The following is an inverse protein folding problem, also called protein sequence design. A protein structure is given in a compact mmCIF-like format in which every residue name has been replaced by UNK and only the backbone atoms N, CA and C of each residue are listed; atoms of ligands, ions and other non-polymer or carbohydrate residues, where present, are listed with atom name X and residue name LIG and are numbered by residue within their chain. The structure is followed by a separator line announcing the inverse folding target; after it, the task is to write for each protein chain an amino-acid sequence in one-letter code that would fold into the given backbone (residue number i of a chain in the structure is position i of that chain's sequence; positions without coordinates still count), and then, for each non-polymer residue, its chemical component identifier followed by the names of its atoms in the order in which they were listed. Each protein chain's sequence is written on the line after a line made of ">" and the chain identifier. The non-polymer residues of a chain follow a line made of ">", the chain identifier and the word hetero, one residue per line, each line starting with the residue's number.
data_IF_600180240325
#
_entry.id   IF_600180240325
#
_cell.length_a   1.000
_cell.length_b   1.000
_cell.length_c   1.000
_cell.angle_alpha   90.00
_cell.angle_beta   90.00
_cell.angle_gamma   90.00
#
_symmetry.space_group_name_H-M   'P 1'
#
loop_
_entity.id
_entity.type
_entity.pdbx_description
1 polymer ?
#
# COMPACT_ATOMS: atom_id res chain seq x y z
N UNK A 1 27.42 -17.07 -38.91
CA UNK A 1 28.08 -15.91 -38.93
C UNK A 1 27.73 -14.34 -39.23
N UNK A 2 28.09 -13.26 -39.59
CA UNK A 2 27.00 -11.99 -39.63
C UNK A 2 26.05 -12.07 -40.51
N UNK A 3 25.97 -12.76 -41.77
CA UNK A 3 25.26 -12.94 -42.56
C UNK A 3 23.82 -13.81 -41.96
N UNK A 4 23.97 -14.83 -41.01
CA UNK A 4 22.29 -15.41 -40.00
C UNK A 4 22.30 -14.16 -39.42
N UNK A 5 22.74 -13.45 -39.05
CA UNK A 5 22.42 -12.37 -37.68
C UNK A 5 21.44 -11.41 -38.55
N UNK A 6 22.17 -10.93 -39.71
CA UNK A 6 21.25 -10.29 -40.87
C UNK A 6 20.18 -10.64 -41.23
N UNK A 7 20.17 -12.34 -41.69
CA UNK A 7 18.48 -13.05 -42.12
C UNK A 7 18.07 -13.15 -41.38
N UNK A 8 18.73 -13.51 -39.74
CA UNK A 8 17.31 -13.73 -38.98
C UNK A 8 16.58 -12.03 -38.73
N UNK A 9 17.21 -11.13 -38.87
CA UNK A 9 16.53 -9.80 -38.21
C UNK A 9 15.90 -9.16 -39.85
N UNK A 10 16.08 -9.39 -41.13
CA UNK A 10 15.09 -9.62 -41.87
C UNK A 10 13.73 -10.51 -41.56
N UNK A 11 14.12 -11.20 -41.39
CA UNK A 11 12.75 -12.44 -41.01
C UNK A 11 12.05 -11.89 -40.08
N UNK A 12 12.35 -11.35 -38.93
CA UNK A 12 11.79 -11.38 -37.60
C UNK A 12 11.05 -9.05 -38.33
N UNK A 13 11.64 -8.85 -38.72
CA UNK A 13 11.37 -7.50 -39.51
C UNK A 13 10.07 -7.76 -40.49
N UNK A 14 9.88 -9.09 -41.41
CA UNK A 14 9.42 -9.62 -42.26
C UNK A 14 7.64 -9.61 -41.57
N UNK A 15 7.98 -10.55 -40.59
CA UNK A 15 6.72 -11.07 -39.35
C UNK A 15 6.05 -9.44 -39.35
N UNK A 16 6.55 -7.93 -39.28
CA UNK A 16 5.62 -6.91 -38.68
C UNK A 16 5.36 -6.21 -39.92
N UNK A 17 5.77 -6.68 -41.37
CA UNK A 17 5.24 -5.47 -42.01
C UNK A 17 4.01 -5.49 -42.75
N UNK A 18 3.01 -6.27 -41.94
CA UNK A 18 1.65 -5.91 -42.30
C UNK A 18 1.01 -5.26 -40.97
N UNK A 19 2.13 -4.51 -40.19
CA UNK A 19 1.30 -3.78 -39.36
C UNK A 19 1.00 -2.25 -39.86
N UNK A 20 0.09 -1.97 -39.95
CA UNK A 20 -0.72 -0.33 -40.33
C UNK A 20 -0.12 0.46 -39.91
N UNK A 21 -0.15 0.65 -38.29
CA UNK A 21 -0.24 1.72 -37.31
C UNK A 21 1.00 2.27 -36.89
N UNK A 22 1.79 0.69 -36.56
CA UNK A 22 3.31 0.45 -36.18
C UNK A 22 4.20 0.17 -37.12
N UNK A 23 5.31 1.32 -36.83
CA UNK A 23 6.44 0.73 -37.84
C UNK A 23 7.26 -0.19 -37.18
N UNK A 24 7.60 -1.48 -37.89
CA UNK A 24 8.62 -2.32 -38.20
C UNK A 24 9.63 -2.73 -36.97
N UNK A 25 10.48 -1.20 -37.21
CA UNK A 25 11.46 -0.66 -36.54
C UNK A 25 11.11 -0.27 -35.57
N UNK A 26 10.57 0.34 -35.22
CA UNK A 26 10.03 0.37 -33.40
C UNK A 26 9.64 -0.74 -33.11
N UNK A 27 9.20 -1.81 -33.50
CA UNK A 27 9.06 -3.00 -32.71
C UNK A 27 10.14 -3.46 -32.69
N UNK A 28 11.17 -3.72 -33.59
CA UNK A 28 12.30 -4.46 -33.49
C UNK A 28 13.51 -3.67 -32.44
N UNK A 29 13.12 -1.89 -32.13
CA UNK A 29 13.76 -1.37 -31.71
C UNK A 29 13.55 -1.82 -29.43
N UNK A 30 12.19 -2.26 -29.68
CA UNK A 30 11.46 -2.61 -28.14
C UNK A 30 12.59 -4.10 -28.26
N UNK A 31 12.26 -4.95 -29.00
CA UNK A 31 13.32 -6.25 -29.25
C UNK A 31 14.07 -6.21 -28.36
N UNK A 32 15.16 -5.11 -29.06
CA UNK A 32 16.76 -4.97 -28.69
C UNK A 32 16.93 -4.46 -27.76
N UNK A 33 16.11 -3.80 -27.05
CA UNK A 33 16.01 -2.81 -25.83
C UNK A 33 15.85 -3.76 -24.92
N UNK A 34 15.25 -4.66 -24.84
CA UNK A 34 14.79 -5.68 -23.98
C UNK A 34 16.08 -6.79 -24.39
N UNK A 35 16.84 -7.26 -25.30
CA UNK A 35 17.87 -8.51 -25.60
C UNK A 35 19.09 -7.42 -24.76
N UNK A 36 18.90 -6.40 -25.11
CA UNK A 36 20.75 -5.74 -24.45
C UNK A 36 20.24 -5.60 -22.85
N UNK A 37 19.35 -5.11 -21.88
CA UNK A 37 18.73 -5.25 -20.95
C UNK A 37 18.43 -6.15 -20.11
N UNK A 38 17.81 -7.20 -21.12
CA UNK A 38 17.72 -8.25 -19.87
C UNK A 38 18.11 -9.51 -20.44
N UNK A 39 17.56 -10.03 -21.31
CA UNK A 39 17.86 -10.95 -22.56
C UNK A 39 19.23 -11.83 -22.36
N UNK A 40 19.96 -10.95 -22.58
CA UNK A 40 21.81 -11.34 -23.57
C UNK A 40 22.32 -11.97 -21.69
N UNK A 41 21.96 -11.35 -20.76
CA UNK A 41 22.94 -11.68 -19.19
C UNK A 41 22.33 -13.30 -18.67
N UNK A 42 20.69 -12.69 -18.92
CA UNK A 42 19.66 -14.27 -18.74
C UNK A 42 20.89 -15.66 -19.74
N UNK A 43 20.48 -15.27 -21.05
CA UNK A 43 21.13 -16.20 -21.59
C UNK A 43 22.36 -16.68 -21.77
N UNK A 44 23.39 -15.66 -20.90
CA UNK A 44 24.94 -15.74 -20.80
C UNK A 44 25.04 -16.43 -19.24
N UNK A 45 23.79 -16.43 -18.66
CA UNK A 45 24.06 -17.38 -17.11
C UNK A 45 23.76 -18.60 -17.53
N UNK A 46 22.80 -19.17 -18.35
CA UNK A 46 21.72 -20.55 -19.05
C UNK A 46 23.11 -21.30 -19.67
N UNK A 47 24.10 -20.20 -20.41
CA UNK A 47 25.14 -20.75 -21.39
C UNK A 47 26.58 -21.33 -20.07
N UNK A 48 26.68 -20.45 -18.85
CA UNK A 48 27.56 -20.73 -17.72
C UNK A 48 27.97 -21.93 -17.63
N UNK A 49 26.08 -22.49 -17.28
CA UNK A 49 26.45 -23.72 -16.27
C UNK A 49 26.29 -25.05 -17.22
N UNK A 50 26.94 -26.54 -16.55
CA UNK A 50 26.72 -27.15 -17.43
C UNK A 50 25.46 -28.03 -17.79
N UNK A 51 24.48 -27.15 -16.51
CA UNK A 51 23.06 -27.74 -16.14
C UNK A 51 22.44 -26.42 -16.70
N UNK A 52 21.97 -26.12 -17.82
CA UNK A 52 21.71 -24.97 -18.17
C UNK A 52 20.62 -24.13 -17.38
N UNK A 53 20.12 -24.77 -16.93
CA UNK A 53 18.67 -24.47 -15.66
C UNK A 53 19.21 -24.67 -14.33
N UNK A 54 20.47 -24.34 -13.92
CA UNK A 54 20.94 -24.96 -12.90
C UNK A 54 20.37 -23.05 -11.57
N UNK A 55 20.91 -21.93 -12.64
CA UNK A 55 20.57 -20.87 -11.95
C UNK A 55 19.35 -20.12 -11.80
N UNK A 56 18.16 -21.00 -12.61
CA UNK A 56 16.72 -20.64 -12.20
C UNK A 56 15.80 -21.31 -11.44
N UNK A 57 16.71 -21.99 -10.82
CA UNK A 57 16.44 -22.84 -9.20
C UNK A 57 16.83 -21.89 -7.95
N UNK A 58 18.42 -21.14 -8.30
CA UNK A 58 18.45 -20.24 -7.61
C UNK A 58 18.35 -18.67 -7.15
N UNK A 59 18.37 -18.56 -5.59
CA UNK A 59 18.05 -17.69 -5.68
C UNK A 59 19.03 -16.91 -4.70
N UNK A 60 19.25 -15.58 -4.46
CA UNK A 60 20.21 -14.60 -4.20
C UNK A 60 19.43 -13.65 -3.52
N UNK A 61 20.37 -13.51 -1.89
CA UNK A 61 20.12 -12.56 -0.83
C UNK A 61 20.56 -11.21 -1.54
N UNK A 62 19.31 -10.08 -1.09
CA UNK A 62 19.41 -8.65 -1.35
C UNK A 62 20.37 -8.18 0.24
N UNK A 63 21.22 -7.74 0.23
CA UNK A 63 21.80 -7.00 1.38
C UNK A 63 21.97 -5.68 0.92
N UNK A 64 21.01 -4.40 2.05
CA UNK A 64 21.82 -3.24 2.20
C UNK A 64 22.73 -3.13 3.62
N UNK A 65 23.68 -1.96 3.22
CA UNK A 65 24.11 -1.39 4.07
C UNK A 65 22.95 -0.83 5.40
N UNK A 66 23.34 -0.90 6.69
CA UNK A 66 22.70 0.20 7.84
C UNK A 66 23.31 1.33 7.65
N UNK A 67 22.07 2.50 7.50
CA UNK A 67 23.20 3.57 7.03
C UNK A 67 22.86 4.20 8.85
N UNK A 68 21.65 4.18 9.52
CA UNK A 68 21.83 4.43 10.95
C UNK A 68 21.67 3.52 11.80
N UNK A 69 22.26 3.96 13.47
CA UNK A 69 21.85 2.98 15.11
C UNK A 69 23.36 2.48 14.82
N UNK A 70 22.97 1.66 16.21
CA UNK A 70 24.50 1.32 16.79
C UNK A 70 25.17 -0.04 15.11
N UNK A 71 24.67 -0.23 14.19
CA UNK A 71 24.95 -1.38 13.40
C UNK A 71 24.98 -0.55 11.91
N UNK A 72 25.35 0.69 12.33
CA UNK A 72 25.58 1.73 10.93
C UNK A 72 27.18 1.08 10.12
N UNK A 73 27.15 0.59 8.77
CA UNK A 73 28.18 -0.03 8.17
C UNK A 73 28.16 -1.42 8.46
N UNK A 74 26.66 -2.16 8.58
CA UNK A 74 26.63 -3.66 8.89
C UNK A 74 25.99 -3.96 7.37
N UNK A 75 26.17 -4.89 6.95
CA UNK A 75 25.47 -5.30 5.46
C UNK A 75 24.10 -6.59 6.25
N UNK A 76 23.01 -6.20 5.76
CA UNK A 76 21.72 -6.36 6.34
C UNK A 76 21.17 -7.06 5.15
N UNK A 77 20.58 -8.50 4.88
CA UNK A 77 19.81 -9.05 4.34
C UNK A 77 18.27 -8.16 4.44
N UNK A 78 17.61 -7.37 3.23
CA UNK A 78 16.47 -6.49 3.52
C UNK A 78 15.62 -7.41 2.59
N UNK A 79 15.77 -8.63 1.76
CA UNK A 79 15.05 -9.32 0.69
C UNK A 79 15.71 -10.43 -0.07
N UNK A 80 15.09 -11.19 -0.69
CA UNK A 80 15.67 -12.09 -1.50
C UNK A 80 14.77 -11.84 -3.75
N UNK A 81 15.91 -12.44 -4.49
CA UNK A 81 15.34 -12.50 -5.51
C UNK A 81 15.64 -13.76 -6.52
N UNK A 82 14.87 -14.69 -7.06
CA UNK A 82 15.12 -15.15 -8.19
C UNK A 82 15.97 -15.07 -8.79
N UNK A 83 17.63 -15.81 -9.03
CA UNK A 83 18.80 -15.27 -10.04
C UNK A 83 18.43 -14.82 -11.52
N UNK A 84 17.38 -16.12 -12.18
CA UNK A 84 17.06 -15.75 -13.27
C UNK A 84 15.45 -16.05 -13.45
N UNK A 85 14.87 -15.88 -12.81
CA UNK A 85 13.23 -15.95 -12.74
C UNK A 85 12.68 -14.99 -11.96
N UNK A 86 12.51 -13.82 -12.00
CA UNK A 86 11.67 -12.84 -10.93
C UNK A 86 10.68 -13.17 -9.49
N UNK A 87 10.91 -13.10 -8.56
CA UNK A 87 10.01 -13.69 -7.83
C UNK A 87 8.51 -13.37 -8.09
N UNK A 88 8.64 -12.24 -8.62
CA UNK A 88 7.01 -11.94 -9.08
C UNK A 88 6.34 -13.01 -10.18
N UNK A 89 7.31 -13.17 -11.01
CA UNK A 89 6.87 -14.36 -11.78
C UNK A 89 6.52 -15.61 -11.17
N UNK A 90 6.97 -15.90 -10.47
CA UNK A 90 7.09 -16.95 -9.72
C UNK A 90 5.30 -16.78 -8.47
N UNK A 91 5.35 -16.12 -8.52
CA UNK A 91 3.95 -15.62 -7.03
C UNK A 91 2.60 -15.78 -8.62
N UNK A 92 3.02 -14.88 -9.29
CA UNK A 92 2.21 -15.07 -10.43
C UNK A 92 1.34 -16.45 -11.23
N UNK A 93 2.31 -17.23 -11.48
CA UNK A 93 2.12 -18.17 -11.64
C UNK A 93 1.89 -19.30 -10.75
N UNK A 94 2.39 -19.40 -9.63
CA UNK A 94 2.09 -20.12 -8.83
C UNK A 94 1.50 -20.17 -7.28
N UNK A 95 1.22 -18.85 -7.11
CA UNK A 95 0.75 -18.46 -5.74
C UNK A 95 -0.16 -17.37 -6.03
N UNK A 96 -1.22 -17.33 -7.07
CA UNK A 96 -2.32 -16.48 -7.45
C UNK A 96 -3.24 -16.36 -6.01
N UNK A 97 -3.68 -16.96 -5.61
CA UNK A 97 -4.76 -17.42 -4.41
C UNK A 97 -4.04 -16.68 -3.30
N UNK A 98 -2.98 -16.86 -2.66
CA UNK A 98 -1.72 -16.58 -1.77
C UNK A 98 -1.53 -14.96 -1.74
N UNK A 99 -1.55 -14.35 -3.06
CA UNK A 99 -1.42 -12.71 -3.48
C UNK A 99 -2.65 -12.30 -3.02
N UNK A 100 -3.68 -13.35 -3.78
CA UNK A 100 -4.49 -12.25 -3.78
C UNK A 100 -5.20 -12.28 -2.23
N UNK A 101 -4.79 -13.10 -1.21
CA UNK A 101 -5.19 -13.24 0.13
C UNK A 101 -4.72 -12.32 1.02
N UNK A 102 -3.29 -11.93 0.37
CA UNK A 102 -2.35 -10.33 0.74
C UNK A 102 -3.20 -9.21 0.21
N UNK A 103 -3.59 -9.33 -0.78
CA UNK A 103 -4.30 -7.71 -1.67
C UNK A 103 -5.21 -7.73 -0.88
N UNK A 104 -5.90 -8.78 -0.11
CA UNK A 104 -7.53 -8.31 0.06
C UNK A 104 -7.13 -7.97 1.99
N UNK A 105 -6.39 -8.82 2.12
CA UNK A 105 -5.59 -7.87 3.58
C UNK A 105 -5.52 -6.97 4.11
N UNK A 106 -4.34 -6.03 2.78
CA UNK A 106 -3.99 -4.43 2.37
C UNK A 106 -5.13 -4.04 2.37
N UNK A 107 -5.98 -4.53 1.47
CA UNK A 107 -7.64 -3.86 1.32
C UNK A 107 -8.20 -3.14 2.61
N UNK A 108 -8.46 -4.74 3.46
CA UNK A 108 -8.70 -4.41 5.01
C UNK A 108 -8.13 -3.11 5.98
N UNK A 109 -6.74 -3.32 5.85
CA UNK A 109 -5.95 -2.10 6.58
C UNK A 109 -6.10 -0.84 6.28
N UNK A 110 -6.16 -0.66 4.39
CA UNK A 110 -6.34 0.68 4.06
C UNK A 110 -7.65 1.21 4.33
N UNK A 111 -8.90 0.66 4.17
CA UNK A 111 -10.27 0.66 4.67
C UNK A 111 -10.35 0.97 5.66
N UNK A 112 -9.99 0.51 6.70
CA UNK A 112 -9.38 0.62 8.33
C UNK A 112 -9.02 2.06 8.27
N UNK A 113 -7.80 1.94 7.84
CA UNK A 113 -7.13 3.72 7.98
C UNK A 113 -8.17 4.44 7.75
N UNK A 114 -8.46 4.01 6.52
CA UNK A 114 -9.63 5.46 5.97
C UNK A 114 -10.85 6.02 7.07
N UNK A 115 -11.24 4.95 7.48
CA UNK A 115 -12.19 4.73 8.65
C UNK A 115 -11.41 5.97 9.88
N UNK A 116 -10.03 5.42 10.23
CA UNK A 116 -9.58 6.45 11.09
C UNK A 116 -9.34 7.53 10.90
N UNK A 117 -9.03 7.45 9.64
CA UNK A 117 -8.92 9.33 8.76
C UNK A 117 -9.94 10.18 9.14
N UNK A 118 -10.82 9.15 8.38
CA UNK A 118 -12.01 10.05 8.35
C UNK A 118 -12.80 10.95 9.70
N UNK A 119 -12.58 9.52 10.87
CA UNK A 119 -12.90 9.99 12.28
C UNK A 119 -12.03 11.16 12.91
N UNK A 120 -10.75 11.24 12.41
CA UNK A 120 -10.18 12.29 12.71
C UNK A 120 -10.44 13.57 12.08
N UNK A 121 -10.81 13.51 10.98
CA UNK A 121 -11.23 14.71 10.07
C UNK A 121 -12.68 15.40 10.37
N UNK A 122 -13.77 14.13 10.81
CA UNK A 122 -14.95 15.09 11.41
C UNK A 122 -14.63 15.12 13.49
N UNK A 123 -13.81 15.34 13.90
CA UNK A 123 -14.21 15.50 14.70
C UNK A 123 -13.45 17.15 15.31
N UNK A 124 -14.62 17.66 15.67
CA UNK A 124 -14.44 19.22 16.24
C UNK A 124 -12.56 19.69 16.29
N UNK A 125 -12.20 21.22 16.13
CA UNK A 125 -11.42 21.24 16.13
C UNK A 125 -11.15 21.67 18.11
N UNK A 126 -11.80 21.64 18.45
CA UNK A 126 -11.43 21.92 20.09
C UNK A 126 -11.69 19.95 20.33
N UNK A 127 -11.95 19.37 20.35
CA UNK A 127 -12.21 17.87 20.68
C UNK A 127 -10.75 17.04 21.23
N UNK A 128 -10.67 16.26 22.31
CA UNK A 128 -9.94 16.15 22.28
C UNK A 128 -9.11 14.84 21.56
N UNK A 129 -9.81 14.23 20.59
CA UNK A 129 -9.45 13.46 19.48
C UNK A 129 -8.24 14.52 18.58
N UNK A 130 -8.90 15.76 18.41
CA UNK A 130 -7.91 16.89 17.59
C UNK A 130 -6.76 17.41 18.42
N UNK A 131 -6.67 17.03 19.34
CA UNK A 131 -5.51 17.47 20.34
C UNK A 131 -4.29 16.56 20.44
N UNK A 132 -4.97 15.67 20.00
CA UNK A 132 -3.57 14.34 19.96
C UNK A 132 -3.09 14.18 18.62
N UNK A 133 -3.64 14.58 17.75
CA UNK A 133 -3.82 14.15 16.05
C UNK A 133 -2.82 14.99 15.47
N UNK A 134 -1.61 14.30 14.95
CA UNK A 134 -0.92 15.07 14.67
C UNK A 134 -0.63 14.80 12.81
N UNK A 135 -0.86 15.74 12.05
CA UNK A 135 -1.00 15.18 10.42
C UNK A 135 -1.94 14.51 9.89
N UNK A 136 -2.96 14.81 10.77
CA UNK A 136 -3.94 13.55 10.27
C UNK A 136 -3.84 12.07 11.13
N UNK A 137 -2.59 11.91 11.99
CA UNK A 137 -2.28 10.69 12.34
C UNK A 137 -2.87 10.37 13.47
N UNK A 138 -3.16 9.57 14.50
CA UNK A 138 -2.86 9.70 15.76
C UNK A 138 -2.04 8.35 16.23
N UNK A 139 -1.10 8.56 17.17
CA UNK A 139 -0.44 7.28 17.82
C UNK A 139 -1.06 6.62 19.22
N UNK A 140 -1.31 5.69 19.40
CA UNK A 140 -1.97 4.38 20.23
C UNK A 140 -1.43 5.20 21.61
N UNK A 141 -0.28 5.41 22.16
CA UNK A 141 0.02 5.86 22.98
C UNK A 141 -0.40 7.13 24.07
N UNK A 142 -0.69 8.07 22.73
CA UNK A 142 -0.80 9.69 22.91
C UNK A 142 -2.38 9.44 22.88
N UNK A 143 -3.56 8.50 22.46
CA UNK A 143 -4.55 8.53 22.63
C UNK A 143 -5.09 7.62 23.94
N UNK A 144 -3.88 6.92 24.73
CA UNK A 144 -4.01 6.30 25.73
C UNK A 144 -3.80 7.65 26.79
N UNK A 145 -2.57 8.03 26.81
CA UNK A 145 -2.45 9.67 27.52
C UNK A 145 -3.17 10.16 27.74
N UNK A 146 -3.93 11.06 26.91
CA UNK A 146 -5.05 12.00 27.24
C UNK A 146 -6.63 11.01 27.33
N UNK A 147 -6.89 9.96 26.96
CA UNK A 147 -7.68 8.93 27.73
C UNK A 147 -7.39 9.06 29.68
N UNK A 148 -6.51 8.82 29.64
CA UNK A 148 -5.84 8.93 31.04
C UNK A 148 -6.46 10.57 31.84
N UNK A 149 -5.51 11.17 31.30
CA UNK A 149 -5.63 13.09 31.36
C UNK A 149 -7.34 12.97 32.03
N UNK A 150 -8.16 12.64 30.88
CA UNK A 150 -9.38 13.54 30.90
C UNK A 150 -9.88 12.96 32.08
N UNK A 151 -10.01 11.48 32.12
CA UNK A 151 -10.43 10.30 33.05
C UNK A 151 -9.90 10.40 34.40
N UNK A 152 -8.59 11.03 34.84
CA UNK A 152 -8.05 10.66 35.92
C UNK A 152 -8.88 11.34 37.00
N UNK A 153 -9.66 12.22 36.67
CA UNK A 153 -10.66 12.69 38.04
C UNK A 153 -11.76 12.08 38.41
N UNK A 154 -12.25 11.10 37.74
CA UNK A 154 -13.29 10.26 37.95
C UNK A 154 -12.81 9.43 39.54
N UNK A 155 -13.10 9.57 40.04
CA UNK A 155 -13.26 8.96 41.47
C UNK A 155 -14.15 8.02 41.74
N UNK A 156 -13.90 6.64 41.98
CA UNK A 156 -14.90 5.69 42.72
C UNK A 156 -14.61 4.90 43.65
N UNK A 157 -15.16 4.66 45.19
CA UNK A 157 -14.73 4.04 45.80
C UNK A 157 -13.92 2.19 45.05
N UNK A 158 -14.61 1.83 44.09
CA UNK A 158 -13.64 0.52 43.28
C UNK A 158 -12.36 1.20 43.14
N UNK A 159 -12.34 2.63 42.34
CA UNK A 159 -10.85 2.98 41.48
C UNK A 159 -10.17 3.58 42.44
N UNK A 160 -10.92 3.83 43.96
CA UNK A 160 -9.55 3.91 45.05
C UNK A 160 -9.31 2.82 45.64
N UNK A 161 -9.56 1.74 45.97
CA UNK A 161 -9.43 0.65 46.31
C UNK A 161 -7.80 -0.16 45.09
N UNK A 162 -8.80 -0.24 44.46
CA UNK A 162 -8.10 -0.80 42.70
C UNK A 162 -6.27 -0.13 42.73
N UNK A 163 -6.21 1.49 42.94
CA UNK A 163 -5.46 1.77 43.01
C UNK A 163 -4.15 1.43 44.69
N UNK A 164 -4.88 1.36 45.65
CA UNK A 164 -4.11 1.19 46.74
C UNK A 164 -3.61 -0.28 46.55
N UNK A 165 -4.37 -1.42 46.08
CA UNK A 165 -4.01 -2.78 45.22
C UNK A 165 -2.63 -2.67 44.33
N UNK A 166 -2.84 -1.50 43.70
CA UNK A 166 -1.74 -1.98 42.36
C UNK A 166 -0.48 -1.31 43.52
N UNK A 167 -0.57 -0.33 44.37
CA UNK A 167 0.80 -0.09 45.15
C UNK A 167 1.32 -1.24 45.84
N UNK A 168 0.68 -2.22 45.93
CA UNK A 168 0.91 -3.24 47.11
C UNK A 168 1.33 -4.62 46.12
N UNK A 169 1.52 -4.50 44.78
CA UNK A 169 1.44 -5.33 43.63
C UNK A 169 3.18 -5.36 43.55
N UNK A 170 3.90 -6.89 43.59
CA UNK A 170 3.58 -8.29 43.39
C UNK A 170 3.10 -8.59 44.94
N UNK A 171 1.86 -9.53 45.16
CA UNK A 171 1.37 -10.22 46.33
C UNK A 171 1.46 -11.65 46.20
N UNK A 172 1.39 -12.44 47.01
CA UNK A 172 1.82 -14.21 47.13
C UNK A 172 -0.06 -14.23 46.98
N UNK A 173 -0.40 -15.16 46.19
CA UNK A 173 -1.64 -15.36 46.89
C UNK A 173 -2.51 -15.47 47.39
N UNK A 174 -1.95 -16.30 48.90
CA UNK A 174 -2.68 -15.98 49.74
C UNK A 174 -2.45 -14.86 50.47
N UNK A 175 -1.86 -13.80 50.33
CA UNK A 175 -2.01 -12.80 51.06
C UNK A 175 -3.23 -11.68 50.19
N UNK A 176 -2.88 -12.29 49.06
CA UNK A 176 -4.29 -11.38 47.67
C UNK A 176 -5.64 -11.90 48.26
N UNK A 177 -5.74 -13.61 49.03
CA UNK A 177 -6.77 -13.79 49.14
C UNK A 177 -7.43 -13.20 50.04
N UNK A 178 -6.57 -12.99 50.93
CA UNK A 178 -6.75 -12.33 52.53
C UNK A 178 -6.99 -10.86 52.40
N UNK A 179 -6.68 -9.82 51.67
CA UNK A 179 -6.85 -8.51 51.01
C UNK A 179 -8.53 -8.73 50.57
N UNK A 180 -8.58 -9.67 49.48
CA UNK A 180 -9.89 -9.32 48.44
C UNK A 180 -10.74 -9.43 49.84
N UNK A 181 -10.53 -10.34 50.89
CA UNK A 181 -12.11 -10.43 52.06
C UNK A 181 -12.44 -8.78 52.89
N UNK A 182 -11.07 -7.88 52.59
CA UNK A 182 -11.54 -6.83 53.44
C UNK A 182 -11.98 -5.87 52.30
N UNK A 183 -11.62 -5.87 51.02
CA UNK A 183 -11.29 -4.67 50.06
C UNK A 183 -12.38 -6.05 48.38
N UNK A 184 -13.64 -6.32 48.95
CA UNK A 184 -14.56 -7.00 47.80
C UNK A 184 -14.46 -6.60 46.39
N UNK A 185 -14.66 -4.69 46.33
CA UNK A 185 -14.21 -4.40 45.04
C UNK A 185 -13.48 -4.60 44.34
N UNK A 186 -12.17 -4.82 44.82
CA UNK A 186 -11.20 -5.50 44.18
C UNK A 186 -11.13 -6.55 43.41
N UNK A 187 -12.02 -7.47 43.43
CA UNK A 187 -12.47 -8.96 43.41
C UNK A 187 -12.78 -8.74 41.47
N UNK A 188 -13.01 -7.47 41.11
CA UNK A 188 -13.12 -6.97 39.69
C UNK A 188 -12.06 -7.27 38.56
N UNK A 189 -11.11 -6.67 39.32
CA UNK A 189 -9.59 -6.68 38.79
C UNK A 189 -9.19 -8.46 38.49
N UNK A 190 -9.83 -9.48 38.94
CA UNK A 190 -9.22 -10.86 39.02
C UNK A 190 -9.23 -11.11 37.78
N UNK A 191 -7.80 -11.95 37.31
CA UNK A 191 -7.95 -12.88 35.91
C UNK A 191 -8.80 -14.04 35.93
N UNK A 192 -9.06 -14.77 34.96
CA UNK A 192 -9.61 -16.26 35.08
C UNK A 192 -8.54 -17.10 35.67
N UNK A 193 -7.11 -17.09 36.32
CA UNK A 193 -6.27 -17.84 36.98
C UNK A 193 -6.78 -17.40 38.63
N UNK A 194 -7.41 -16.45 38.52
CA UNK A 194 -7.23 -15.95 40.42
C UNK A 194 -6.61 -15.23 40.99
N UNK A 195 -5.72 -14.50 39.79
CA UNK A 195 -4.27 -13.68 40.52
C UNK A 195 -4.82 -12.60 39.85
N UNK A 196 -4.01 -11.14 41.03
CA UNK A 196 -4.30 -9.63 40.27
C UNK A 196 -3.11 -9.62 39.65
N UNK A 197 -3.20 -8.50 38.34
CA UNK A 197 -1.55 -8.16 37.93
C UNK A 197 -1.78 -6.42 37.56
N UNK A 198 -1.00 -5.87 37.17
CA UNK A 198 -0.61 -4.70 37.37
C UNK A 198 -1.47 -4.12 35.98
N UNK A 199 -1.36 -4.69 34.87
CA UNK A 199 -2.03 -5.19 34.02
C UNK A 199 -3.69 -4.99 34.13
N UNK A 200 -3.99 -6.25 34.90
CA UNK A 200 -5.91 -6.36 35.36
C UNK A 200 -6.65 -5.46 36.10
N UNK A 201 -5.46 -4.68 36.66
CA UNK A 201 -5.96 -3.59 37.65
C UNK A 201 -6.30 -2.01 37.03
N UNK A 202 -4.82 -2.29 35.37
CA UNK A 202 -5.35 -0.66 34.97
C UNK A 202 -6.34 -0.72 33.73
N UNK A 203 -6.66 -2.40 33.40
CA UNK A 203 -7.81 -2.56 32.36
C UNK A 203 -9.02 -2.23 33.00
N UNK A 204 -9.38 -2.97 34.45
CA UNK A 204 -10.54 -2.48 35.07
C UNK A 204 -10.45 -0.99 35.45
N UNK A 205 -9.68 -0.56 36.01
CA UNK A 205 -9.89 0.88 35.99
C UNK A 205 -10.04 2.11 34.50
N UNK A 206 -9.47 1.49 33.81
CA UNK A 206 -9.72 2.30 31.70
C UNK A 206 -11.43 1.48 32.12
N UNK A 207 -11.52 0.42 31.71
CA UNK A 207 -12.78 0.12 32.08
C UNK A 207 -14.18 1.25 32.84
N UNK A 208 -13.91 1.53 34.23
CA UNK A 208 -14.67 1.78 35.17
C UNK A 208 -14.79 3.58 34.76
N UNK A 209 -13.69 3.77 34.39
CA UNK A 209 -13.19 5.38 33.87
C UNK A 209 -13.72 6.09 32.61
N UNK A 210 -14.01 4.92 31.63
CA UNK A 210 -14.28 5.20 30.29
C UNK A 210 -15.53 4.83 30.03
N UNK A 211 -16.44 4.22 30.93
CA UNK A 211 -17.69 3.18 30.80
C UNK A 211 -18.81 3.23 31.96
N UNK A 212 -18.37 3.09 32.95
CA UNK A 212 -19.37 2.58 33.98
C UNK A 212 -19.59 4.40 34.65
N UNK A 213 -18.47 4.94 34.66
CA UNK A 213 -18.68 6.70 35.48
C UNK A 213 -18.50 7.78 34.97
N UNK A 214 -18.38 7.51 33.68
CA UNK A 214 -17.82 9.00 32.72
C UNK A 214 -18.67 9.72 32.84
N UNK A 215 -18.31 11.12 33.39
CA UNK A 215 -19.00 12.50 33.46
C UNK A 215 -19.52 12.92 31.93
N UNK A 216 -21.20 13.03 32.03
CA UNK A 216 -21.58 13.12 30.50
C UNK A 216 -21.02 14.25 29.86
N UNK A 217 -20.40 15.71 30.55
CA UNK A 217 -19.51 16.27 29.72
C UNK A 217 -18.42 15.88 28.90
N UNK A 218 -17.91 14.41 29.01
CA UNK A 218 -16.83 14.00 28.57
C UNK A 218 -16.80 12.67 27.68
N UNK A 219 -18.02 12.79 27.51
CA UNK A 219 -18.87 10.94 27.31
C UNK A 219 -18.37 11.19 25.45
N UNK A 220 -18.39 12.26 24.75
CA UNK A 220 -18.28 12.77 23.62
C UNK A 220 -16.94 12.07 23.11
N UNK A 221 -16.08 13.02 23.95
CA UNK A 221 -14.17 12.69 23.90
C UNK A 221 -14.07 11.38 24.20
N UNK A 222 -14.32 10.94 25.06
CA UNK A 222 -13.97 9.67 25.39
C UNK A 222 -14.40 8.62 24.70
N UNK A 223 -15.80 8.85 24.11
CA UNK A 223 -15.73 7.62 23.42
C UNK A 223 -15.24 7.87 22.15
N UNK A 224 -14.85 8.98 21.11
CA UNK A 224 -14.34 9.22 19.80
C UNK A 224 -12.60 9.27 20.13
N UNK A 225 -12.09 9.01 21.50
CA UNK A 225 -11.00 8.82 21.97
C UNK A 225 -11.44 7.19 21.58
N UNK A 226 -11.83 6.38 22.30
CA UNK A 226 -12.23 5.27 22.06
C UNK A 226 -12.02 4.06 20.75
N UNK A 227 -13.04 4.73 20.28
CA UNK A 227 -13.11 4.62 18.99
C UNK A 227 -11.78 4.52 17.89
N UNK A 228 -10.74 5.64 17.87
CA UNK A 228 -9.73 5.85 17.53
C UNK A 228 -8.87 4.36 17.91
N UNK A 229 -8.99 4.68 19.39
CA UNK A 229 -7.85 3.75 19.97
C UNK A 229 -8.67 1.89 19.11
N UNK A 230 -9.58 1.99 19.10
CA UNK A 230 -9.95 0.47 18.62
C UNK A 230 -9.25 0.28 16.78
N UNK A 231 -9.34 1.22 16.35
CA UNK A 231 -8.96 1.23 14.96
C UNK A 231 -8.16 1.24 14.55
N UNK A 232 -6.92 1.84 15.76
CA UNK A 232 -5.53 1.70 15.68
C UNK A 232 -5.17 0.08 16.09
N UNK A 233 -5.97 -0.14 17.09
CA UNK A 233 -5.85 -1.69 17.37
C UNK A 233 -5.65 -2.61 15.85
N UNK A 234 -7.17 -2.70 15.47
CA UNK A 234 -7.69 -3.31 14.02
C UNK A 234 -6.10 -2.86 13.28
N UNK A 235 -5.75 -1.52 12.81
CA UNK A 235 -5.09 -1.62 11.65
C UNK A 235 -3.76 -2.36 12.47
N UNK A 236 -3.20 -2.32 13.50
CA UNK A 236 -2.06 -2.97 13.96
C UNK A 236 -2.06 -4.63 14.18
N UNK A 237 -3.14 -4.64 14.21
CA UNK A 237 -3.98 -6.52 13.96
C UNK A 237 -3.58 -6.99 12.82
N UNK A 238 -4.35 -6.25 11.75
CA UNK A 238 -4.42 -6.34 10.26
C UNK A 238 -2.82 -6.52 9.91
N UNK A 239 -2.69 -5.34 10.19
CA UNK A 239 -1.00 -5.41 9.38
C UNK A 239 -0.03 -6.44 9.59
N UNK A 240 -0.17 -7.13 10.90
CA UNK A 240 0.20 -8.11 11.67
C UNK A 240 0.03 -9.46 10.78
N UNK A 241 -1.24 -9.59 9.93
CA UNK A 241 -1.72 -10.60 9.48
C UNK A 241 -1.16 -10.36 7.99
N UNK A 242 -1.26 -9.13 7.73
CA UNK A 242 -0.39 -8.86 6.24
C UNK A 242 0.88 -9.47 6.02
N UNK A 243 1.80 -9.08 7.10
CA UNK A 243 2.80 -9.47 7.60
C UNK A 243 3.28 -10.93 7.75
N UNK A 244 2.31 -11.45 8.10
CA UNK A 244 2.39 -13.13 8.68
C UNK A 244 1.86 -13.83 7.02
N UNK A 245 1.26 -13.20 6.59
CA UNK A 245 0.39 -13.86 4.94
C UNK A 245 2.06 -13.68 3.97
N UNK A 246 2.56 -12.74 4.35
CA UNK A 246 3.47 -12.43 3.39
C UNK A 246 4.76 -13.25 3.12
N UNK A 247 5.58 -13.40 4.44
CA UNK A 247 6.13 -14.26 5.02
C UNK A 247 5.67 -15.42 4.83
N UNK A 248 4.94 -15.76 4.87
CA UNK A 248 4.70 -17.88 5.05
C UNK A 248 4.30 -17.90 3.14
N UNK A 249 3.64 -16.42 2.22
CA UNK A 249 4.25 -17.16 0.86
C UNK A 249 5.73 -17.00 0.30
N UNK A 250 6.79 -15.78 0.55
CA UNK A 250 7.94 -15.80 0.85
C UNK A 250 8.62 -17.50 1.22
N UNK A 251 8.22 -17.75 1.65
CA UNK A 251 8.75 -19.16 2.93
C UNK A 251 8.51 -20.35 1.40
N UNK A 252 7.20 -20.23 1.23
CA UNK A 252 6.64 -21.04 0.19
C UNK A 252 7.27 -20.91 -0.90
N UNK A 253 7.12 -19.93 -1.56
CA UNK A 253 7.86 -19.06 -3.02
C UNK A 253 9.09 -19.51 -2.96
N UNK A 254 10.53 -19.18 -2.42
CA UNK A 254 11.80 -19.71 -1.93
C UNK A 254 11.90 -21.19 -1.97
N UNK A 255 10.82 -22.12 -1.56
CA UNK A 255 11.10 -23.09 -1.63
C UNK A 255 10.46 -23.96 -2.73
N UNK A 256 9.72 -23.49 -3.51
CA UNK A 256 9.20 -23.86 -5.06
C UNK A 256 10.24 -23.70 -5.85
N UNK A 257 11.35 -22.38 -5.48
CA UNK A 257 12.41 -22.68 -6.92
C UNK A 257 13.34 -23.86 -7.32
N UNK A 258 13.65 -24.58 -5.79
CA UNK A 258 14.30 -25.59 -5.90
C UNK A 258 13.68 -26.62 -6.34
N UNK A 259 12.28 -26.98 -6.44
CA UNK A 259 11.24 -27.73 -7.11
C UNK A 259 10.86 -27.66 -7.91
N UNK A 260 11.37 -26.50 -9.10
CA UNK A 260 11.04 -26.63 -10.87
C UNK A 260 11.71 -27.49 -11.45
N UNK A 261 10.42 -28.03 -12.30
CA UNK A 261 11.05 -29.17 -13.07
C UNK A 261 11.28 -28.21 -14.59
N UNK A 262 12.47 -28.37 -15.71
CA UNK A 262 12.80 -27.94 -16.65
C UNK A 262 11.80 -27.23 -17.78
N UNK A 263 10.46 -28.12 -18.18
CA UNK A 263 9.56 -27.35 -18.29
C UNK A 263 9.02 -26.30 -17.92
N UNK A 264 8.39 -25.97 -16.88
CA UNK A 264 8.53 -24.92 -15.96
C UNK A 264 9.05 -23.97 -16.07
N UNK A 265 10.61 -24.18 -15.97
CA UNK A 265 11.85 -23.26 -16.04
C UNK A 265 11.48 -22.71 -17.77
N UNK A 266 11.36 -23.81 -18.30
CA UNK A 266 11.44 -23.06 -19.95
C UNK A 266 10.11 -21.82 -20.44
N UNK A 267 8.95 -22.50 -19.85
CA UNK A 267 7.64 -21.60 -19.14
C UNK A 267 7.83 -20.58 -19.26
N UNK A 268 8.14 -20.29 -17.69
CA UNK A 268 8.26 -19.52 -16.82
C UNK A 268 9.38 -18.18 -17.11
N UNK A 269 10.18 -18.97 -18.03
CA UNK A 269 11.35 -17.73 -18.75
C UNK A 269 11.17 -17.20 -20.31
N UNK A 270 10.70 -18.47 -20.61
CA UNK A 270 10.57 -17.93 -22.58
C UNK A 270 8.97 -17.26 -22.36
N UNK A 271 8.12 -17.79 -22.08
CA UNK A 271 6.75 -17.60 -21.94
C UNK A 271 6.21 -16.25 -21.43
N UNK A 272 6.34 -16.45 -19.64
CA UNK A 272 6.31 -15.20 -18.92
C UNK A 272 6.88 -14.20 -18.70
N UNK A 273 8.40 -14.37 -18.54
CA UNK A 273 9.49 -13.50 -18.63
C UNK A 273 9.77 -12.51 -20.08
N UNK A 274 10.29 -13.99 -20.86
CA UNK A 274 10.59 -12.69 -22.68
C UNK A 274 9.25 -12.52 -23.03
N UNK A 275 8.87 -13.19 -23.24
CA UNK A 275 7.31 -13.01 -24.35
C UNK A 275 6.93 -12.42 -23.70
N UNK A 276 6.15 -11.91 -22.44
CA UNK A 276 5.32 -11.22 -22.02
C UNK A 276 5.39 -10.05 -21.69
N UNK A 277 6.78 -9.61 -21.62
CA UNK A 277 7.59 -8.36 -21.54
C UNK A 277 7.82 -7.67 -22.75
N UNK A 278 8.17 -8.54 -24.16
CA UNK A 278 8.09 -8.16 -24.84
C UNK A 278 6.75 -7.44 -25.80
N UNK A 279 5.30 -8.01 -25.33
CA UNK A 279 4.62 -8.60 -25.82
C UNK A 279 4.20 -6.88 -24.70
N UNK A 280 4.30 -6.51 -24.06
CA UNK A 280 3.82 -5.53 -22.69
C UNK A 280 4.47 -4.17 -23.50
N UNK A 281 5.91 -4.62 -24.05
CA UNK A 281 6.77 -3.47 -24.40
C UNK A 281 5.93 -2.69 -26.24
N UNK A 282 5.32 -4.01 -26.73
CA UNK A 282 4.83 -3.80 -27.99
C UNK A 282 3.64 -3.01 -27.73
N UNK A 283 2.57 -3.43 -27.12
CA UNK A 283 1.42 -3.00 -26.31
C UNK A 283 1.35 -1.61 -26.32
N UNK A 284 2.34 -1.13 -25.39
CA UNK A 284 2.65 0.19 -24.58
C UNK A 284 2.56 1.16 -26.03
N UNK A 285 3.74 0.69 -26.90
CA UNK A 285 3.71 1.63 -28.37
C UNK A 285 2.82 1.68 -28.46
N UNK A 286 2.09 0.52 -29.01
CA UNK A 286 0.90 0.31 -29.51
C UNK A 286 -0.29 1.74 -28.70
N UNK A 287 -0.28 1.85 -27.91
CA UNK A 287 -1.33 2.68 -26.51
C UNK A 287 -0.64 3.70 -26.76
N UNK A 288 0.65 4.15 -27.19
CA UNK A 288 1.24 6.00 -27.36
C UNK A 288 1.03 5.94 -28.23
N UNK A 289 0.83 5.48 -29.48
CA UNK A 289 0.73 5.64 -30.44
C UNK A 289 -0.93 6.20 -30.79
N UNK A 290 -1.54 5.22 -30.50
CA UNK A 290 -2.85 5.41 -30.13
C UNK A 290 -3.45 6.85 -29.52
N UNK A 291 -2.92 7.04 -28.33
CA UNK A 291 -3.09 8.50 -27.59
C UNK A 291 -2.27 9.33 -28.48
N UNK A 292 -1.36 9.24 -28.66
CA UNK A 292 -1.26 10.37 -29.78
C UNK A 292 -2.07 10.93 -30.69
N UNK A 293 -2.72 10.24 -31.52
CA UNK A 293 -3.38 10.20 -32.40
C UNK A 293 -4.87 11.04 -31.86
N UNK A 294 -5.18 10.16 -30.78
CA UNK A 294 -6.62 10.25 -30.35
C UNK A 294 -6.69 11.96 -29.83
N UNK A 295 -5.06 12.49 -29.10
CA UNK A 295 -5.12 13.25 -28.76
C UNK A 295 -5.21 14.47 -30.08
N UNK A 296 -4.51 14.63 -30.97
CA UNK A 296 -4.33 15.32 -32.61
C UNK A 296 -5.51 15.70 -32.86
N UNK A 297 -6.47 14.44 -33.15
CA UNK A 297 -8.04 14.20 -33.56
C UNK A 297 -8.65 15.20 -32.82
N UNK A 298 -8.24 15.42 -31.33
CA UNK A 298 -9.30 16.46 -30.48
C UNK A 298 -8.76 17.66 -30.73
N UNK A 299 -7.41 17.47 -30.58
CA UNK A 299 -6.93 19.10 -31.41
C UNK A 299 -6.82 19.87 -32.29
N UNK A 300 -7.45 19.14 -33.48
CA UNK A 300 -7.85 18.87 -34.62
C UNK A 300 -9.25 19.56 -34.30
N UNK A 301 -10.07 18.58 -33.96
CA UNK A 301 -11.80 19.01 -33.62
C UNK A 301 -11.84 20.41 -33.05
N UNK A 302 -11.26 20.67 -32.15
CA UNK A 302 -11.33 22.04 -31.15
C UNK A 302 -10.95 23.17 -32.03
N UNK A 303 -9.68 23.25 -32.83
CA UNK A 303 -9.63 24.06 -33.47
C UNK A 303 -10.65 24.45 -34.84
N UNK A 304 -11.16 22.81 -35.38
CA UNK A 304 -12.16 23.24 -36.41
C UNK A 304 -13.32 23.41 -36.18
N UNK A 305 -13.98 23.36 -34.44
CA UNK A 305 -14.76 23.46 -34.91
C UNK A 305 -15.40 24.64 -34.98
N UNK A 306 -15.06 25.71 -34.91
CA UNK A 306 -16.02 27.10 -35.09
C UNK A 306 -15.24 26.94 -37.10
N UNK A 307 -16.32 26.72 -38.04
CA UNK A 307 -15.46 26.88 -39.55
C UNK A 307 -15.74 28.70 -40.12
N UNK A 308 -14.88 28.83 -41.02
CA UNK A 308 -14.97 30.08 -41.34
C UNK A 308 -15.37 30.86 -41.62
N UNK A 309 -16.69 30.60 -42.31
CA UNK A 309 -18.19 30.96 -42.26
C UNK A 309 -18.96 31.42 -41.16
N UNK A 310 -18.79 30.50 -40.10
CA UNK A 310 -19.04 30.88 -38.43
C UNK A 310 -18.52 31.98 -38.07
N UNK A 311 -17.13 31.84 -38.12
CA UNK A 311 -16.24 33.15 -37.62
C UNK A 311 -17.00 34.45 -38.04
N UNK A 312 -16.94 34.25 -39.46
CA UNK A 312 -17.56 35.68 -40.56
C UNK A 312 -18.58 36.41 -40.06
N UNK A 313 -19.76 35.29 -39.72
CA UNK A 313 -20.92 35.62 -39.38
C UNK A 313 -20.70 36.14 -38.06
N UNK A 314 -20.32 35.65 -37.22
CA UNK A 314 -20.31 35.98 -35.59
C UNK A 314 -19.83 37.21 -35.62
N UNK A 315 -18.43 37.48 -36.18
CA UNK A 315 -18.07 39.06 -36.72
C UNK A 315 -18.70 40.24 -36.92
N UNK A 316 -19.57 39.75 -38.36
CA UNK A 316 -20.55 40.88 -38.85
C UNK A 316 -21.25 40.64 -38.09
N UNK A 317 -21.92 39.86 -36.91
CA UNK A 317 -23.05 40.02 -35.54
C UNK A 317 -22.33 40.99 -34.45
N UNK A 318 -20.93 40.75 -34.55
CA UNK A 318 -20.70 41.55 -33.37
C UNK A 318 -20.21 42.96 -33.83
N UNK A 319 -20.01 43.38 -35.20
CA UNK A 319 -19.78 44.76 -35.95
C UNK A 319 -20.98 45.55 -35.36
N UNK A 320 -21.85 44.74 -36.08
CA UNK A 320 -23.28 45.22 -35.92
C UNK A 320 -24.00 45.91 -34.60
N UNK A 321 -23.38 45.18 -33.62
CA UNK A 321 -23.93 44.90 -32.17
C UNK A 321 -22.98 46.23 -31.60
N UNK A 322 -21.80 46.38 -31.81
CA UNK A 322 -21.01 47.59 -31.65
C UNK A 322 -21.53 48.98 -32.21
N UNK A 323 -21.45 48.50 -33.74
CA UNK A 323 -22.00 49.89 -34.00
C UNK A 323 -23.41 50.59 -33.64
N UNK A 324 -24.40 49.61 -33.74
CA UNK A 324 -25.75 50.30 -32.48
C UNK A 324 -25.39 50.99 -31.42
N UNK A 325 -24.51 49.92 -30.40
CA UNK A 325 -24.11 50.31 -29.66
C UNK A 325 -23.86 51.93 -29.65
N UNK A 326 -22.52 52.35 -29.72
CA UNK A 326 -22.06 53.46 -30.55
C UNK A 326 -22.98 54.13 -30.67
N UNK A 327 -23.95 54.36 -32.18
CA UNK A 327 -24.80 55.19 -32.30
C UNK A 327 -25.92 55.90 -30.96
N UNK A 328 -25.86 54.51 -30.06
CA UNK A 328 -26.80 55.30 -28.59
C UNK A 328 -26.24 56.43 -27.74
N UNK A 329 -24.44 55.92 -28.14
CA UNK A 329 -23.92 56.65 -27.58
C UNK A 329 -23.38 57.68 -27.81
N UNK A 330 -24.42 58.16 -29.15
CA UNK A 330 -24.02 59.46 -29.78
C UNK A 330 -22.82 59.66 -31.07
N UNK A 331 -22.04 58.73 -31.12
CA UNK A 331 -21.50 58.31 -32.28
C UNK A 331 -22.15 58.03 -33.38
N UNK A 332 -21.32 59.13 -34.73
CA UNK A 332 -22.33 59.14 -35.80
C UNK A 332 -21.24 58.63 -37.05
N UNK A 333 -20.79 57.45 -37.30
CA UNK A 333 -20.09 56.92 -38.89
C UNK A 333 -20.40 57.42 -39.91
#
# INVERSE_FOLDING_TARGET
>A
GLGDVYKRQEDILAEFEHLTLIDKYDVYQVLLAYWNEVMNDDVSLIISEPDGYANARETDDIEEEVTQGKNKGEMKTVGWEGRLIPKTIMINAFFRDEKNAIEEAENVVAETESQLAELIESADEESALADVAENGKVKVKDVEAKIEELTKHVETEETIELELLMNQLPMQKKRLQAYLVGHPLCESALTEKGTVTKSSITLRLFIIRTVESVPESLHDDVNQLKEALELCGKVSEYNKVVKDLSKALDEKCRARYKALTDDEIIDLLVNKKWFDSIFTGIADLYAAISHRLTNRIVELSDRYEDTLPDLEKDTADYETKVKSHLERMGFKW
#
